data_IF_440924016322
#
_entry.id   IF_440924016322
#
_cell.length_a   1.000
_cell.length_b   1.000
_cell.length_c   1.000
_cell.angle_alpha   90.00
_cell.angle_beta   90.00
_cell.angle_gamma   90.00
#
_symmetry.space_group_name_H-M   'P 1'
#
loop_
_entity.id
_entity.type
_entity.pdbx_description
1 polymer ?
#
# COMPACT_ATOMS: atom_id res chain seq x y z
N UNK A 1 26.85 -7.15 7.87
CA UNK A 1 25.82 -6.58 8.07
C UNK A 1 25.50 -5.74 6.84
N UNK A 2 24.24 -5.37 6.22
CA UNK A 2 23.84 -4.78 5.33
C UNK A 2 24.22 -3.35 5.59
N UNK A 3 24.67 -2.30 4.54
CA UNK A 3 25.05 -1.51 4.39
C UNK A 3 23.72 -0.89 4.10
N UNK A 4 22.84 -0.83 3.49
CA UNK A 4 21.45 -0.23 3.55
C UNK A 4 20.77 -0.57 4.85
N UNK A 5 20.21 0.68 5.24
CA UNK A 5 18.92 0.76 6.24
C UNK A 5 17.87 0.26 5.57
N UNK A 6 17.29 0.28 4.59
CA UNK A 6 15.82 0.34 3.99
C UNK A 6 15.14 0.54 2.92
N UNK A 7 14.40 1.07 2.53
CA UNK A 7 13.71 1.11 1.11
C UNK A 7 13.94 3.04 1.39
N UNK A 8 14.16 3.77 -0.11
CA UNK A 8 13.73 4.99 0.39
C UNK A 8 12.60 5.58 -0.02
N UNK A 9 12.58 5.81 -1.19
CA UNK A 9 10.84 5.53 -2.07
C UNK A 9 10.52 5.27 -3.11
N UNK A 10 9.85 4.96 -3.89
CA UNK A 10 9.48 4.35 -5.21
C UNK A 10 8.82 5.74 -5.95
N UNK A 11 9.47 5.34 -7.34
CA UNK A 11 9.03 6.11 -8.82
C UNK A 11 8.01 5.11 -9.71
N UNK A 12 7.05 6.16 -10.32
CA UNK A 12 6.15 4.99 -11.14
C UNK A 12 6.20 6.21 -12.13
N UNK A 13 6.17 5.75 -13.60
CA UNK A 13 5.55 6.69 -14.33
C UNK A 13 3.88 6.27 -14.68
N UNK A 14 3.13 7.42 -15.34
CA UNK A 14 1.86 7.68 -15.23
C UNK A 14 1.85 7.96 -16.99
N UNK A 15 0.95 7.60 -17.01
CA UNK A 15 0.27 8.34 -18.29
C UNK A 15 -0.29 9.49 -18.33
N UNK A 16 -1.16 9.83 -17.41
CA UNK A 16 -2.09 11.09 -16.72
C UNK A 16 -1.11 11.39 -15.41
N UNK A 17 -0.47 12.23 -15.70
CA UNK A 17 0.43 12.75 -14.09
C UNK A 17 -0.51 13.22 -13.63
N UNK A 18 -1.53 13.98 -13.94
CA UNK A 18 -2.24 14.96 -13.19
C UNK A 18 -3.36 14.08 -12.52
N UNK A 19 -4.07 13.24 -13.48
CA UNK A 19 -5.23 12.49 -12.47
C UNK A 19 -4.64 11.41 -11.63
N UNK A 20 -3.54 10.80 -12.18
CA UNK A 20 -2.36 10.12 -10.76
C UNK A 20 -1.97 11.35 -9.58
N UNK A 21 -1.83 12.33 -9.94
CA UNK A 21 -1.58 13.22 -8.75
C UNK A 21 -2.72 13.54 -7.92
N UNK A 22 -3.75 14.05 -8.55
CA UNK A 22 -4.72 14.51 -7.97
C UNK A 22 -5.60 12.88 -6.68
N UNK A 23 -5.00 11.33 -7.35
CA UNK A 23 -5.41 10.42 -6.77
C UNK A 23 -4.84 10.29 -5.66
N UNK A 24 -3.63 9.97 -6.06
CA UNK A 24 -2.58 10.02 -4.66
C UNK A 24 -2.51 11.05 -3.66
N UNK A 25 -2.83 12.50 -3.86
CA UNK A 25 -2.70 12.91 -2.62
C UNK A 25 -4.20 13.87 -2.55
N UNK A 26 -4.75 13.73 -3.51
CA UNK A 26 -6.65 14.14 -3.20
C UNK A 26 -7.40 12.93 -2.22
N UNK A 27 -7.44 11.50 -2.81
CA UNK A 27 -7.82 10.19 -2.03
C UNK A 27 -7.33 9.66 -1.22
N UNK A 28 -6.30 9.23 -2.00
CA UNK A 28 -5.27 8.66 -0.52
C UNK A 28 -4.73 9.86 0.49
N UNK A 29 -4.71 11.45 0.06
CA UNK A 29 -3.74 11.90 1.43
C UNK A 29 -2.75 12.15 1.44
N UNK A 30 -1.76 11.88 0.51
CA UNK A 30 -0.69 11.82 0.54
C UNK A 30 -0.21 13.33 0.22
N UNK A 31 0.64 14.32 1.23
CA UNK A 31 1.53 15.37 0.37
C UNK A 31 2.22 15.38 -0.18
N UNK A 32 1.61 16.78 -1.35
CA UNK A 32 2.69 16.69 -2.10
C UNK A 32 3.89 17.56 -1.86
N UNK A 33 4.98 17.02 -1.51
CA UNK A 33 6.06 17.88 -0.89
C UNK A 33 6.86 18.73 -1.99
N UNK A 34 6.83 18.31 -3.02
CA UNK A 34 7.37 19.09 -4.26
C UNK A 34 6.72 18.82 -5.77
N UNK A 35 7.01 19.86 -6.55
CA UNK A 35 6.50 19.19 -8.01
C UNK A 35 7.35 20.11 -8.86
N UNK A 36 7.92 19.37 -10.17
CA UNK A 36 8.33 20.18 -11.01
C UNK A 36 7.54 19.62 -12.75
N UNK A 37 6.55 20.57 -13.02
CA UNK A 37 5.65 20.90 -14.31
C UNK A 37 6.62 20.48 -15.26
N UNK A 38 7.65 20.69 -15.81
CA UNK A 38 8.42 21.60 -16.87
C UNK A 38 8.92 20.02 -16.53
N UNK A 39 9.43 19.18 -15.83
CA UNK A 39 10.26 17.58 -15.95
C UNK A 39 9.00 16.63 -15.78
N UNK A 40 7.61 16.97 -15.32
CA UNK A 40 6.53 15.86 -15.50
C UNK A 40 6.58 15.17 -14.14
N UNK A 41 7.02 15.85 -13.17
CA UNK A 41 7.06 15.21 -11.85
C UNK A 41 6.49 15.47 -10.27
N UNK A 42 6.11 14.73 -9.78
CA UNK A 42 5.56 15.25 -8.73
C UNK A 42 6.29 14.31 -7.46
N UNK A 43 6.67 14.66 -6.28
CA UNK A 43 6.98 14.56 -5.24
C UNK A 43 5.67 14.12 -3.66
N UNK A 44 5.66 13.32 -3.31
CA UNK A 44 4.50 12.96 -2.30
C UNK A 44 5.13 12.13 -1.08
N UNK A 45 4.69 12.86 0.25
CA UNK A 45 5.05 11.84 1.01
C UNK A 45 3.84 11.99 1.73
N UNK A 46 3.64 11.14 2.75
CA UNK A 46 2.70 10.33 4.03
C UNK A 46 3.16 11.44 5.54
N UNK A 47 4.73 11.81 5.39
CA UNK A 47 5.59 12.38 6.18
C UNK A 47 6.56 13.19 5.83
N UNK A 48 5.81 14.18 5.29
CA UNK A 48 7.14 15.44 4.73
C UNK A 48 7.59 16.18 5.40
N UNK A 49 7.52 16.06 6.61
CA UNK A 49 8.87 16.73 7.90
C UNK A 49 9.44 15.71 8.06
N UNK A 50 9.53 14.57 8.14
CA UNK A 50 10.44 13.70 8.20
C UNK A 50 11.47 13.18 7.03
N UNK A 51 10.25 12.69 5.47
CA UNK A 51 11.10 12.22 4.44
C UNK A 51 10.41 13.47 3.62
N UNK A 52 11.36 13.42 2.71
CA UNK A 52 11.21 14.43 1.61
C UNK A 52 9.94 13.77 0.61
N UNK A 53 9.80 12.23 -0.21
CA UNK A 53 9.41 12.26 -0.79
C UNK A 53 9.44 10.14 0.16
N UNK A 54 8.33 9.74 0.13
CA UNK A 54 8.14 8.23 -0.33
C UNK A 54 7.86 7.56 -1.46
N UNK A 55 7.10 8.52 -2.49
CA UNK A 55 6.23 8.15 -3.78
C UNK A 55 7.05 9.34 -4.91
N UNK A 56 7.13 8.64 -6.54
CA UNK A 56 7.76 10.30 -6.91
C UNK A 56 6.46 9.42 -8.17
N UNK A 57 5.95 10.53 -8.35
CA UNK A 57 5.24 10.08 -10.09
C UNK A 57 5.55 11.07 -11.06
N UNK A 58 5.92 10.83 -12.14
CA UNK A 58 7.06 10.69 -13.24
C UNK A 58 6.00 10.70 -14.42
N UNK A 59 5.98 11.84 -15.49
CA UNK A 59 4.93 11.92 -16.79
C UNK A 59 5.63 10.41 -17.84
N UNK A 60 4.79 9.56 -17.93
CA UNK A 60 5.71 8.30 -19.02
C UNK A 60 6.15 9.79 -20.57
N UNK A 61 7.24 8.90 -21.23
CA UNK A 61 7.80 9.76 -22.24
C UNK A 61 7.04 9.07 -23.32
N UNK A 62 6.32 7.37 -23.51
CA UNK A 62 5.93 7.11 -24.11
C UNK A 62 4.15 6.91 -23.58
N UNK A 63 3.38 7.05 -23.73
CA UNK A 63 2.11 6.65 -23.33
C UNK A 63 1.04 5.68 -23.76
N UNK A 64 1.99 5.17 -24.50
CA UNK A 64 1.28 3.87 -24.70
C UNK A 64 2.17 2.81 -24.49
N UNK A 65 3.43 2.96 -23.85
CA UNK A 65 3.87 1.96 -23.31
C UNK A 65 3.48 1.25 -21.82
N UNK A 66 2.96 0.39 -22.30
CA UNK A 66 2.06 -0.53 -20.87
C UNK A 66 3.56 -1.39 -20.13
N UNK A 67 4.54 -0.42 -19.40
CA UNK A 67 5.33 -1.46 -18.43
C UNK A 67 4.88 -1.29 -17.02
N UNK A 68 4.23 -2.26 -16.78
CA UNK A 68 3.82 -2.29 -15.00
C UNK A 68 5.07 -3.45 -14.24
N UNK A 69 6.04 -2.82 -14.00
CA UNK A 69 7.43 -3.42 -13.41
C UNK A 69 7.40 -3.29 -12.07
N UNK A 70 6.65 -2.80 -11.66
CA UNK A 70 5.73 -2.71 -9.94
C UNK A 70 4.57 -3.70 -9.61
N UNK A 71 4.92 -5.09 -8.88
CA UNK A 71 3.97 -5.70 -8.80
C UNK A 71 2.71 -5.05 -7.53
N UNK A 72 2.94 -4.05 -6.77
CA UNK A 72 2.38 -3.35 -6.17
C UNK A 72 3.04 -2.26 -5.13
N UNK A 73 1.78 -1.06 -4.64
CA UNK A 73 2.31 -0.11 -3.52
C UNK A 73 1.76 -0.25 -2.34
N UNK A 74 2.69 -0.63 -1.49
CA UNK A 74 1.62 -0.73 -0.48
C UNK A 74 1.83 0.55 0.42
N UNK A 75 0.91 1.18 1.41
CA UNK A 75 0.55 2.12 2.32
C UNK A 75 0.33 1.75 3.79
N UNK A 76 0.89 2.13 4.58
CA UNK A 76 0.29 1.59 5.73
C UNK A 76 -0.56 2.66 6.65
N UNK A 77 -1.43 1.82 7.60
CA UNK A 77 -2.73 2.86 7.54
C UNK A 77 -2.86 2.54 9.14
N UNK A 78 -3.01 3.61 10.17
CA UNK A 78 -2.92 4.15 11.30
C UNK A 78 -3.58 2.77 12.10
N UNK A 79 -4.77 2.93 11.44
CA UNK A 79 -5.74 1.88 12.31
C UNK A 79 -6.85 0.89 11.45
N UNK A 80 -6.89 -0.31 11.91
CA UNK A 80 -7.98 -1.01 11.02
C UNK A 80 -9.50 -0.47 10.75
N UNK A 81 -9.97 0.36 11.23
CA UNK A 81 -10.89 0.98 11.14
C UNK A 81 -10.99 2.49 10.56
N UNK A 82 -9.08 2.72 9.84
CA UNK A 82 -8.65 3.44 8.55
C UNK A 82 -8.45 2.73 7.40
N UNK A 83 -8.77 1.64 7.59
CA UNK A 83 -8.19 0.56 6.26
C UNK A 83 -10.33 -0.08 5.86
N UNK A 84 -10.51 0.19 6.94
CA UNK A 84 -12.18 -0.05 6.49
C UNK A 84 -12.82 1.04 6.22
N UNK A 85 -12.30 2.38 6.42
CA UNK A 85 -12.72 3.39 5.76
C UNK A 85 -12.48 3.75 4.51
N UNK A 86 -11.42 3.45 4.22
CA UNK A 86 -11.02 3.34 2.85
C UNK A 86 -11.38 2.60 1.82
N UNK A 87 -12.12 1.33 2.55
CA UNK A 87 -12.71 0.37 1.65
C UNK A 87 -13.69 0.76 1.52
N UNK A 88 -14.56 1.31 2.02
CA UNK A 88 -15.98 2.02 1.95
C UNK A 88 -15.96 3.31 0.88
N UNK A 89 -14.78 4.08 0.80
CA UNK A 89 -14.95 5.03 0.29
C UNK A 89 -14.48 4.48 -1.19
N UNK A 90 -13.51 3.42 -1.04
CA UNK A 90 -13.31 2.47 -2.55
C UNK A 90 -14.65 2.04 -3.50
N UNK A 91 -15.50 1.55 -2.46
CA UNK A 91 -16.45 1.07 -2.92
C UNK A 91 -17.88 2.09 -3.45
N UNK A 92 -17.93 3.28 -2.73
CA UNK A 92 -18.78 4.67 -2.95
C UNK A 92 -18.27 5.15 -4.17
N UNK A 93 -16.88 5.61 -4.65
CA UNK A 93 -16.32 5.87 -5.43
C UNK A 93 -16.49 4.88 -7.16
N UNK A 94 -16.73 3.93 -6.30
CA UNK A 94 -16.82 2.51 -7.32
C UNK A 94 -15.30 2.20 -8.21
N UNK A 95 -14.55 1.97 -7.73
CA UNK A 95 -13.39 1.75 -8.09
C UNK A 95 -12.95 0.50 -7.86
N UNK A 96 -12.27 -0.28 -8.73
CA UNK A 96 -11.70 -1.98 -8.94
C UNK A 96 -11.05 -2.62 -7.34
N UNK A 97 -11.86 -3.03 -6.55
CA UNK A 97 -11.08 -3.50 -5.76
C UNK A 97 -11.27 -5.35 -5.67
N UNK A 98 -9.60 -5.29 -5.59
CA UNK A 98 -8.99 -6.60 -5.85
C UNK A 98 -9.39 -7.73 -5.01
N UNK A 99 -8.83 -7.48 -3.87
CA UNK A 99 -9.07 -8.25 -2.56
C UNK A 99 -8.95 -7.59 -1.49
N UNK A 100 -9.86 -8.32 -0.30
CA UNK A 100 -9.34 -7.64 0.88
C UNK A 100 -8.97 -9.51 1.65
N UNK A 101 -7.90 -9.33 2.30
CA UNK A 101 -6.72 -9.94 2.88
C UNK A 101 -6.64 -10.14 4.63
N UNK A 102 -6.30 -11.15 4.97
CA UNK A 102 -5.63 -10.89 6.09
C UNK A 102 -4.01 -11.68 6.08
N UNK A 103 -3.14 -11.34 6.05
CA UNK A 103 -1.99 -12.25 6.44
C UNK A 103 -1.56 -12.34 7.84
N UNK A 104 -2.43 -12.59 8.93
CA UNK A 104 -2.30 -12.73 10.38
C UNK A 104 -1.47 -11.57 10.78
N UNK A 105 0.12 -10.98 10.26
CA UNK A 105 0.63 -10.11 10.88
C UNK A 105 0.19 -8.83 10.02
N UNK A 106 -0.97 -8.60 9.45
CA UNK A 106 -1.56 -7.61 8.87
C UNK A 106 -2.89 -7.57 8.43
N UNK A 107 -3.88 -6.72 8.19
CA UNK A 107 -5.42 -6.69 7.48
C UNK A 107 -5.03 -6.00 6.00
N UNK A 108 -5.57 -5.81 5.03
CA UNK A 108 -5.19 -5.38 4.16
C UNK A 108 -6.76 -4.74 3.32
N UNK A 109 -6.56 -3.86 2.40
CA UNK A 109 -7.48 -4.06 1.04
C UNK A 109 -6.01 -3.58 -0.15
N UNK A 110 -6.92 -4.67 -1.65
CA UNK A 110 -6.23 -4.57 -2.61
C UNK A 110 -6.85 -3.90 -3.60
N UNK A 111 -6.18 -2.78 -4.48
CA UNK A 111 -7.47 -2.35 -5.20
C UNK A 111 -5.93 -2.01 -6.09
N UNK A 112 -7.04 -0.93 -7.50
CA UNK A 112 -6.13 -0.42 -8.61
C UNK A 112 -6.73 1.37 -8.70
N UNK A 113 -5.39 1.88 -9.30
CA UNK A 113 -4.78 3.10 -8.86
C UNK A 113 -5.83 3.35 -10.81
N UNK A 114 -6.03 4.89 -10.88
CA UNK A 114 -6.68 5.39 -12.18
C UNK A 114 -5.84 4.53 -13.60
N UNK A 115 -4.65 4.00 -12.91
CA UNK A 115 -3.90 3.79 -14.25
C UNK A 115 -3.55 1.82 -14.66
N UNK A 116 -4.54 1.17 -13.31
CA UNK A 116 -4.06 0.02 -13.51
C UNK A 116 -2.94 -0.79 -12.56
N UNK A 117 -2.40 0.47 -11.84
CA UNK A 117 -1.13 -0.02 -10.86
C UNK A 117 -1.87 -0.99 -9.51
N UNK A 118 -1.24 -1.48 -8.98
CA UNK A 118 -1.61 -2.39 -7.69
C UNK A 118 -1.41 -1.44 -6.49
N UNK A 119 -2.25 -0.89 -5.36
CA UNK A 119 -2.57 -0.43 -4.33
C UNK A 119 -2.41 -1.45 -3.47
N UNK A 120 -1.69 -1.56 -2.51
CA UNK A 120 -2.39 -2.24 -0.65
C UNK A 120 -2.22 -0.65 0.18
N UNK A 121 -3.88 -0.80 1.22
CA UNK A 121 -3.49 -0.13 2.07
C UNK A 121 -3.82 -1.07 3.39
N UNK A 122 -3.24 -0.90 4.29
CA UNK A 122 -2.86 -1.93 5.57
C UNK A 122 -2.72 -1.61 6.80
N UNK A 123 -3.26 -2.26 7.90
CA UNK A 123 -2.83 -2.28 9.39
C UNK A 123 -2.33 -3.30 9.67
N UNK A 124 -1.32 -2.74 10.03
CA UNK A 124 -0.29 -4.18 11.07
C UNK A 124 -0.73 -4.89 12.23
N UNK A 125 -1.27 -5.67 12.27
CA UNK A 125 -1.36 -6.33 13.18
C UNK A 125 -0.09 -7.03 14.59
N UNK A 126 -0.38 -6.61 15.73
CA UNK A 126 0.95 -7.71 16.83
C UNK A 126 0.97 -8.92 16.46
N UNK A 127 0.19 -9.75 15.62
CA UNK A 127 0.21 -10.87 16.14
C UNK A 127 1.51 -11.32 14.83
N UNK A 128 2.12 -12.44 15.19
CA UNK A 128 3.37 -13.35 14.57
C UNK A 128 3.37 -14.23 14.14
N UNK A 129 2.62 -14.28 12.28
CA UNK A 129 2.21 -15.45 11.64
C UNK A 129 3.04 -15.52 10.51
N UNK A 130 3.80 -17.04 10.31
CA UNK A 130 4.22 -17.48 8.91
C UNK A 130 3.87 -16.92 7.92
N UNK A 131 4.86 -16.42 7.22
CA UNK A 131 4.83 -15.88 5.57
C UNK A 131 5.33 -16.85 4.54
N UNK A 132 4.91 -17.24 3.59
CA UNK A 132 3.66 -16.09 2.93
C UNK A 132 2.42 -17.00 3.29
N UNK A 133 1.41 -15.80 3.68
CA UNK A 133 0.21 -16.61 4.12
C UNK A 133 -1.00 -15.34 4.06
N UNK A 134 -2.31 -15.53 3.62
CA UNK A 134 -3.24 -14.50 3.40
C UNK A 134 -4.64 -15.37 3.07
N UNK A 135 -5.74 -14.78 3.51
CA UNK A 135 -6.84 -15.33 4.04
C UNK A 135 -7.75 -14.15 3.70
N UNK A 136 -8.98 -14.25 3.23
CA UNK A 136 -9.96 -13.57 2.59
C UNK A 136 -10.53 -12.79 3.79
N UNK A 137 -10.99 -11.73 4.05
CA UNK A 137 -11.60 -11.16 5.44
C UNK A 137 -12.33 -10.21 4.81
N UNK A 138 -13.71 -9.95 6.09
CA UNK A 138 -14.55 -9.07 5.32
C UNK A 138 -14.74 -8.14 6.09
N UNK A 139 -14.30 -6.75 5.65
CA UNK A 139 -13.89 -5.94 6.22
C UNK A 139 -14.92 -4.73 7.18
N UNK A 140 -16.48 -5.57 7.05
CA UNK A 140 -17.53 -5.12 7.36
C UNK A 140 -17.56 -5.55 8.99
N UNK A 141 -17.27 -6.57 9.35
CA UNK A 141 -16.99 -7.48 10.37
C UNK A 141 -16.31 -6.61 11.63
N UNK A 142 -17.03 -6.05 12.68
CA UNK A 142 -16.19 -5.83 13.96
C UNK A 142 -14.66 -6.03 14.34
N UNK A 143 -13.99 -5.04 14.53
CA UNK A 143 -12.24 -5.00 14.47
C UNK A 143 -12.03 -6.36 15.55
N UNK A 144 -13.06 -6.61 16.57
CA UNK A 144 -12.19 -7.57 17.77
C UNK A 144 -12.41 -9.01 17.02
N UNK A 145 -13.51 -9.46 15.70
CA UNK A 145 -13.48 -10.45 15.15
C UNK A 145 -12.42 -10.46 14.29
N UNK A 146 -12.35 -9.19 13.46
CA UNK A 146 -11.01 -9.50 12.23
C UNK A 146 -9.69 -9.72 12.76
N UNK A 147 -9.19 -9.24 14.45
CA UNK A 147 -8.23 -9.89 14.82
C UNK A 147 -8.13 -11.02 15.70
N UNK A 148 -8.94 -11.55 16.13
CA UNK A 148 -9.31 -12.41 16.51
C UNK A 148 -9.15 -13.44 15.18
N UNK A 149 -9.80 -13.27 14.06
CA UNK A 149 -9.19 -13.90 13.14
C UNK A 149 -7.88 -14.15 12.80
N UNK A 150 -7.87 -12.65 12.49
CA UNK A 150 -6.03 -13.09 12.08
C UNK A 150 -5.22 -13.73 13.48
N UNK A 151 -5.59 -13.30 14.53
CA UNK A 151 -4.51 -13.94 15.47
C UNK A 151 -4.48 -15.62 15.36
N UNK A 152 -5.59 -16.09 15.15
CA UNK A 152 -6.04 -17.48 15.00
C UNK A 152 -5.21 -17.95 14.16
N UNK A 153 -4.40 -17.58 13.47
CA UNK A 153 -2.89 -18.05 12.83
C UNK A 153 -2.19 -17.81 13.19
N UNK A 154 -1.55 -17.28 14.18
CA UNK A 154 -0.31 -17.25 14.77
C UNK A 154 -0.29 -18.84 15.74
N UNK A 155 -1.15 -19.84 16.28
CA UNK A 155 -1.06 -21.24 16.27
C UNK A 155 -0.88 -22.38 15.09
N UNK A 156 -1.70 -21.70 14.07
CA UNK A 156 -1.96 -22.58 12.79
C UNK A 156 -0.79 -22.88 11.67
N UNK A 157 0.10 -21.43 11.59
CA UNK A 157 1.06 -21.08 10.80
C UNK A 157 2.16 -20.91 11.74
N UNK A 158 2.25 -20.85 12.53
CA UNK A 158 3.56 -20.72 13.41
C UNK A 158 4.30 -19.59 13.21
N UNK A 159 5.19 -19.00 14.22
CA UNK A 159 5.85 -17.99 14.05
C UNK A 159 6.42 -17.85 12.46
N UNK A 160 7.09 -16.35 12.47
CA UNK A 160 8.02 -16.09 11.21
C UNK A 160 9.06 -17.28 11.48
N UNK A 161 9.84 -17.90 10.22
CA UNK A 161 10.86 -18.19 10.43
C UNK A 161 12.07 -17.13 10.67
N UNK A 162 12.92 -17.72 11.71
CA UNK A 162 13.75 -16.88 12.14
C UNK A 162 14.80 -16.46 11.22
N UNK A 163 14.84 -15.19 10.64
CA UNK A 163 15.80 -14.59 10.01
C UNK A 163 17.39 -15.77 9.61
N UNK A 164 17.28 -16.65 8.84
CA UNK A 164 18.79 -17.71 8.70
C UNK A 164 19.81 -15.79 8.69
N UNK A 165 20.17 -16.18 9.46
CA UNK A 165 22.17 -15.64 9.14
C UNK A 165 22.44 -15.79 7.79
N UNK A 166 22.68 -14.63 7.31
CA UNK A 166 23.33 -15.07 5.98
C UNK A 166 24.88 -15.60 6.16
N UNK A 167 25.04 -16.58 5.71
CA UNK A 167 26.47 -17.11 5.34
C UNK A 167 27.55 -16.48 5.32
#
# INVERSE_FOLDING_TARGET
MSEISGLGHVGIYCRDLKRMREFYSGFLGLTISDEDPGRGVCFLSAAPESEHHELVLAQAKDPAQKTHSVQQVSFKVKSLEGVRAFYHRLQKEGMKIDRTVTHGNACSVYFYDPEDNRVELYYTTPYKVRQPFGEHIDLDRPDAELLAFAQSFEEKKGPPRGAQSAP
#
